data_IF_124436173585
#
_entry.id   IF_124436173585
#
_cell.length_a   1.000
_cell.length_b   1.000
_cell.length_c   1.000
_cell.angle_alpha   90.00
_cell.angle_beta   90.00
_cell.angle_gamma   90.00
#
_symmetry.space_group_name_H-M   'P 1'
#
loop_
_entity.id
_entity.type
_entity.pdbx_description
1 polymer ?
#
# COMPACT_ATOMS: atom_id res chain seq x y z
N UNK A 1 19.20 43.31 7.99
CA UNK A 1 18.79 42.49 6.84
C UNK A 1 18.57 40.96 7.64
N UNK A 2 17.24 40.26 8.31
CA UNK A 2 17.37 39.31 8.96
C UNK A 2 17.85 38.02 7.90
N UNK A 3 18.89 37.43 8.49
CA UNK A 3 19.35 36.05 7.98
C UNK A 3 19.01 34.96 8.90
N UNK A 4 17.90 34.13 9.06
CA UNK A 4 17.18 33.03 10.05
C UNK A 4 17.90 31.71 9.32
N UNK A 5 18.76 31.28 9.48
CA UNK A 5 19.61 30.17 8.94
C UNK A 5 18.25 28.65 9.96
N UNK A 6 17.55 28.36 8.65
CA UNK A 6 16.30 27.44 9.73
C UNK A 6 16.88 26.49 8.80
N UNK A 7 17.49 25.29 8.88
CA UNK A 7 18.07 23.98 8.68
C UNK A 7 16.87 23.04 8.80
N UNK A 8 15.29 23.67 8.28
CA UNK A 8 14.50 22.02 8.86
C UNK A 8 14.80 21.12 7.60
N UNK A 9 15.62 19.90 8.50
CA UNK A 9 15.90 18.70 8.10
C UNK A 9 14.23 18.08 8.59
N UNK A 10 13.95 17.97 7.66
CA UNK A 10 12.16 17.44 7.60
C UNK A 10 12.87 15.69 7.30
N UNK A 11 12.99 15.36 8.72
CA UNK A 11 13.34 14.03 8.71
C UNK A 11 11.92 12.98 8.26
N UNK A 12 12.04 12.53 7.04
CA UNK A 12 10.79 11.97 6.61
C UNK A 12 11.45 10.94 6.99
N UNK A 13 10.17 10.59 7.79
CA UNK A 13 9.73 9.25 8.35
C UNK A 13 9.18 8.18 7.10
N UNK A 14 10.80 7.36 6.88
CA UNK A 14 11.01 6.36 5.96
C UNK A 14 10.22 5.38 6.94
N UNK A 15 9.05 5.10 7.07
CA UNK A 15 8.52 4.15 7.29
C UNK A 15 9.10 2.76 6.12
N UNK A 16 9.36 1.72 6.80
CA UNK A 16 9.70 0.40 6.13
C UNK A 16 9.48 0.61 4.43
N UNK A 17 10.56 0.34 3.99
CA UNK A 17 10.60 0.47 2.11
C UNK A 17 10.31 -0.94 1.94
N UNK A 18 9.35 -1.58 2.87
CA UNK A 18 8.72 -2.87 2.62
C UNK A 18 7.51 -2.99 2.72
N UNK A 19 6.73 -3.85 2.12
CA UNK A 19 4.92 -3.98 2.49
C UNK A 19 5.14 -4.12 3.89
N UNK A 20 3.97 -3.91 4.29
CA UNK A 20 4.29 -3.89 6.29
C UNK A 20 3.92 -5.95 6.92
N UNK A 21 4.78 -6.17 7.80
CA UNK A 21 4.64 -7.47 7.93
C UNK A 21 3.07 -7.74 8.13
N UNK A 22 3.31 -9.06 7.37
CA UNK A 22 2.10 -10.06 6.96
C UNK A 22 0.89 -10.40 8.41
N UNK A 23 1.22 -10.29 9.44
CA UNK A 23 0.83 -10.55 10.93
C UNK A 23 -0.16 -9.45 10.95
N UNK A 24 -0.22 -7.99 10.49
CA UNK A 24 -1.03 -6.90 10.90
C UNK A 24 -2.13 -6.48 9.30
N UNK A 25 -1.89 -7.63 8.52
CA UNK A 25 -2.54 -7.58 7.12
C UNK A 25 -3.80 -8.37 7.57
N UNK A 26 -5.07 -7.66 6.73
CA UNK A 26 -6.52 -8.20 6.92
C UNK A 26 -6.34 -9.22 6.57
N UNK A 27 -6.94 -10.31 6.57
CA UNK A 27 -6.89 -11.37 5.83
C UNK A 27 -8.37 -11.86 5.28
N UNK A 28 -8.11 -11.87 3.93
CA UNK A 28 -9.30 -11.84 3.02
C UNK A 28 -9.45 -13.05 2.43
N UNK A 29 -10.55 -14.34 2.23
CA UNK A 29 -10.95 -15.09 1.64
C UNK A 29 -10.41 -15.45 0.13
N UNK A 30 -9.42 -15.24 0.09
CA UNK A 30 -8.93 -15.02 -1.60
C UNK A 30 -8.72 -16.14 -1.61
N UNK A 31 -8.89 -17.53 -1.62
CA UNK A 31 -9.30 -18.64 -2.24
C UNK A 31 -8.93 -19.32 -3.67
N UNK A 32 -7.98 -19.94 -4.54
CA UNK A 32 -8.19 -20.34 -5.71
C UNK A 32 -7.08 -18.66 -6.36
N UNK A 33 -6.97 -17.86 -5.58
CA UNK A 33 -6.82 -16.58 -6.61
C UNK A 33 -4.81 -16.80 -6.34
N UNK A 34 -4.13 -16.06 -7.04
CA UNK A 34 -2.43 -15.91 -6.91
C UNK A 34 -1.69 -15.60 -6.69
N UNK A 35 -0.73 -15.67 -5.61
CA UNK A 35 -0.83 -14.96 -4.42
C UNK A 35 -0.12 -13.79 -4.63
N UNK A 36 0.23 -13.41 -5.80
CA UNK A 36 0.49 -12.11 -6.58
C UNK A 36 -0.70 -10.96 -6.72
N UNK A 37 -2.17 -11.36 -7.01
CA UNK A 37 -3.39 -11.03 -7.09
C UNK A 37 -3.64 -11.02 -5.46
N UNK A 38 -3.60 -11.84 -4.20
CA UNK A 38 -3.64 -11.65 -2.89
C UNK A 38 -3.24 -10.52 -2.29
N UNK A 39 -1.62 -10.36 -2.55
CA UNK A 39 -0.65 -9.42 -2.52
C UNK A 39 -1.24 -8.14 -3.00
N UNK A 40 -2.11 -7.94 -3.96
CA UNK A 40 -2.26 -6.47 -4.39
C UNK A 40 -3.84 -6.09 -3.86
N UNK A 41 -4.52 -7.17 -3.36
CA UNK A 41 -5.83 -7.10 -3.29
C UNK A 41 -5.37 -6.59 -1.44
N UNK A 42 -4.91 -6.98 -0.80
CA UNK A 42 -4.28 -6.49 0.64
C UNK A 42 -3.94 -5.32 0.44
N UNK A 43 -2.87 -4.41 -0.26
CA UNK A 43 -2.49 -3.83 -0.71
C UNK A 43 -3.54 -2.47 -1.10
N UNK A 44 -4.00 -2.90 -1.97
CA UNK A 44 -4.94 -1.88 -3.00
C UNK A 44 -6.17 -1.71 -1.76
N UNK A 45 -6.53 -2.66 -0.92
CA UNK A 45 -7.89 -2.31 -0.07
C UNK A 45 -7.36 -1.20 1.18
N UNK A 46 -6.14 -1.70 1.90
CA UNK A 46 -5.53 -0.56 3.02
C UNK A 46 -5.01 1.01 2.38
N UNK A 47 -4.64 0.82 1.30
CA UNK A 47 -4.65 1.80 0.45
C UNK A 47 -6.01 2.82 0.19
N UNK A 48 -6.86 2.44 -0.48
CA UNK A 48 -8.28 2.77 0.15
C UNK A 48 -8.74 3.69 1.16
N UNK A 49 -8.44 2.78 2.29
CA UNK A 49 -8.64 2.92 3.57
C UNK A 49 -7.67 3.86 4.91
N UNK A 50 -7.01 4.39 3.84
CA UNK A 50 -5.61 5.18 4.12
C UNK A 50 -5.24 5.02 5.29
N UNK A 51 -4.95 3.65 5.39
CA UNK A 51 -4.17 2.74 6.95
C UNK A 51 -2.94 3.07 6.76
N UNK A 52 -2.61 2.41 8.03
CA UNK A 52 -0.98 3.20 7.71
C UNK A 52 -0.22 1.67 7.37
N UNK A 53 -1.11 0.99 6.84
CA UNK A 53 -0.27 -0.09 5.88
C UNK A 53 -0.52 -0.01 4.29
N UNK A 54 -1.43 1.22 4.00
CA UNK A 54 -1.56 1.51 2.87
C UNK A 54 -0.24 1.26 1.84
N UNK A 55 -0.28 0.16 1.33
CA UNK A 55 1.47 -0.06 0.63
C UNK A 55 0.98 -0.47 -1.01
N UNK A 56 1.55 0.32 -1.78
CA UNK A 56 1.50 0.05 -3.24
C UNK A 56 3.05 0.18 -3.42
N UNK A 57 3.12 -1.30 -3.67
CA UNK A 57 4.64 -1.44 -4.82
C UNK A 57 4.56 -1.16 -6.05
N UNK A 58 5.05 -0.25 -6.32
CA UNK A 58 5.13 0.63 -7.74
C UNK A 58 5.81 -0.26 -8.50
N UNK A 59 6.89 -0.78 -8.35
CA UNK A 59 7.37 -1.97 -9.28
C UNK A 59 6.65 -3.12 -9.78
N UNK A 60 6.24 -3.54 -8.77
CA UNK A 60 5.55 -4.73 -8.95
C UNK A 60 3.75 -3.92 -9.65
N UNK A 61 3.27 -3.23 -9.08
CA UNK A 61 2.15 -2.54 -10.16
C UNK A 61 2.71 -2.39 -11.50
N UNK A 62 3.78 -1.88 -11.57
CA UNK A 62 3.89 -2.28 -13.33
C UNK A 62 4.40 -3.07 -13.99
N UNK A 63 4.67 -4.07 -13.50
CA UNK A 63 5.28 -5.31 -13.83
C UNK A 63 4.63 -6.88 -13.70
N UNK A 64 4.03 -6.91 -12.53
CA UNK A 64 3.33 -7.78 -12.45
C UNK A 64 1.48 -7.34 -12.29
N UNK A 65 1.02 -8.06 -13.58
CA UNK A 65 -0.48 -8.15 -13.95
C UNK A 65 -1.85 -8.40 -13.11
N UNK A 66 -1.03 -9.50 -12.41
CA UNK A 66 -1.99 -10.67 -11.35
C UNK A 66 -2.08 -9.30 -9.96
N UNK A 67 -0.85 -8.57 -9.63
CA UNK A 67 -0.57 -7.76 -8.25
C UNK A 67 -1.47 -6.59 -8.81
N UNK A 68 -1.01 -5.98 -10.20
CA UNK A 68 -1.96 -4.83 -10.28
C UNK A 68 -3.40 -5.19 -10.73
N UNK A 69 -4.18 -6.09 -11.31
CA UNK A 69 -5.86 -6.76 -10.79
C UNK A 69 -5.93 -6.29 -9.61
N UNK A 70 -4.79 -7.18 -8.35
CA UNK A 70 -5.50 -7.60 -7.18
C UNK A 70 -5.72 -6.11 -6.42
N UNK A 71 -4.67 -5.16 -6.51
CA UNK A 71 -4.68 -3.78 -6.35
C UNK A 71 -6.01 -2.86 -6.78
N UNK A 72 -5.99 -2.88 -7.57
CA UNK A 72 -7.14 -2.30 -8.35
C UNK A 72 -8.44 -2.80 -8.06
N UNK A 73 -8.83 -4.15 -8.07
CA UNK A 73 -10.04 -4.64 -7.21
C UNK A 73 -10.29 -4.13 -5.94
N UNK A 74 -9.19 -4.63 -5.33
CA UNK A 74 -9.07 -4.45 -3.39
C UNK A 74 -9.62 -2.80 -3.25
N UNK A 75 -8.35 -2.06 -3.96
CA UNK A 75 -9.25 -0.34 -3.84
C UNK A 75 -10.45 -0.14 -4.26
N UNK A 76 -11.20 -0.53 -5.17
CA UNK A 76 -12.43 -0.44 -5.90
C UNK A 76 -13.50 -0.51 -4.75
N UNK A 77 -13.24 -2.02 -4.04
CA UNK A 77 -14.19 -2.59 -3.07
C UNK A 77 -13.95 -2.01 -2.05
N UNK A 78 -13.14 -2.09 -1.69
CA UNK A 78 -12.56 -1.31 -0.24
C UNK A 78 -13.29 0.57 0.08
N UNK A 79 -12.95 1.18 -1.36
CA UNK A 79 -13.12 2.53 -0.85
C UNK A 79 -14.72 2.52 -1.19
N UNK A 80 -15.60 1.68 -2.07
CA UNK A 80 -17.05 1.67 -2.19
C UNK A 80 -17.73 1.05 -0.58
N UNK A 81 -17.03 0.41 0.68
CA UNK A 81 -18.04 0.23 1.81
C UNK A 81 -17.28 1.96 2.51
N UNK A 82 -18.40 2.55 2.51
CA UNK A 82 -18.37 3.64 3.60
C UNK A 82 -19.75 3.13 4.47
#
# INVERSE_FOLDING_TARGET
MILIAGCATTAEVKGPAGPPPTSTRPVYNLTGYSPAFKDGYIDGCETSKKTRHAAKDERRFSVDAQYKMGWSDGYSVCRGKR
#
